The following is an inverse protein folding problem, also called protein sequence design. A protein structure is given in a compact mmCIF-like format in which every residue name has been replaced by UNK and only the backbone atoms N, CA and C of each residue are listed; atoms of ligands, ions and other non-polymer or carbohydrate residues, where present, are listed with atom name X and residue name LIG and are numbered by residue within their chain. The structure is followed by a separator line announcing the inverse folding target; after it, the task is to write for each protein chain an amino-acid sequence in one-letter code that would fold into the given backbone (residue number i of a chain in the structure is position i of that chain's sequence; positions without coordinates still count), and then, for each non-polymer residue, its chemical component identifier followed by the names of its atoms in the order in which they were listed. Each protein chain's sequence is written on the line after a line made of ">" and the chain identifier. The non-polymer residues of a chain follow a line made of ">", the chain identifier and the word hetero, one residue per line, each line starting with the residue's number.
data_IF_003950802884
#
_entry.id   IF_003950802884
#
_cell.length_a   1.000
_cell.length_b   1.000
_cell.length_c   1.000
_cell.angle_alpha   90.00
_cell.angle_beta   90.00
_cell.angle_gamma   90.00
#
_symmetry.space_group_name_H-M   'P 1'
#
loop_
_entity.id
_entity.type
_entity.pdbx_description
1 polymer ?
#
# COMPACT_ATOMS: atom_id res chain seq x y z
N UNK A 1 -24.17 23.90 -13.77
CA UNK A 1 -24.05 22.84 -12.69
C UNK A 1 -22.63 21.80 -13.30
N UNK A 2 -21.42 22.11 -13.76
CA UNK A 2 -20.38 21.27 -14.14
C UNK A 2 -19.07 21.82 -12.86
N UNK A 3 -19.77 23.19 -12.45
CA UNK A 3 -18.34 23.35 -11.24
C UNK A 3 -18.07 22.29 -9.77
N UNK A 4 -19.69 22.14 -9.79
CA UNK A 4 -19.67 21.46 -8.23
C UNK A 4 -19.04 20.07 -8.74
N UNK A 5 -18.52 19.63 -10.19
CA UNK A 5 -18.50 18.00 -9.69
C UNK A 5 -16.76 18.12 -9.92
N UNK A 6 -15.69 19.35 -10.53
CA UNK A 6 -14.41 19.45 -9.87
C UNK A 6 -13.66 20.36 -8.65
N UNK A 7 -14.87 20.17 -7.58
CA UNK A 7 -14.40 20.74 -6.48
C UNK A 7 -14.46 19.44 -5.54
N UNK A 8 -15.59 18.25 -5.78
CA UNK A 8 -15.10 17.27 -5.19
C UNK A 8 -14.04 16.36 -5.41
N UNK A 9 -13.58 17.02 -6.95
CA UNK A 9 -12.73 15.75 -7.51
C UNK A 9 -11.10 16.31 -6.75
N UNK A 10 -11.16 17.51 -6.46
CA UNK A 10 -9.64 17.86 -5.53
C UNK A 10 -9.01 17.30 -4.25
N UNK A 11 -10.18 16.93 -3.94
CA UNK A 11 -10.14 16.09 -2.30
C UNK A 11 -10.29 14.82 -2.06
N UNK A 12 -10.45 14.58 -3.13
CA UNK A 12 -10.25 12.63 -3.04
C UNK A 12 -8.80 12.27 -2.45
N UNK A 13 -7.74 12.51 -2.81
CA UNK A 13 -6.59 11.72 -2.01
C UNK A 13 -5.89 12.10 -1.44
N UNK A 14 -6.75 13.69 -0.51
CA UNK A 14 -6.62 13.31 0.89
C UNK A 14 -7.48 12.79 1.64
N UNK A 15 -8.76 12.51 1.47
CA UNK A 15 -9.88 11.94 2.37
C UNK A 15 -9.03 10.29 1.79
N UNK A 16 -8.70 10.09 0.73
CA UNK A 16 -7.82 8.68 1.00
C UNK A 16 -6.72 8.62 2.45
N UNK A 17 -5.78 9.47 2.18
CA UNK A 17 -4.38 9.31 3.11
C UNK A 17 -5.15 9.54 4.42
N UNK A 18 -6.22 10.53 5.03
CA UNK A 18 -6.56 10.49 6.23
C UNK A 18 -7.44 8.93 6.27
N UNK A 19 -7.94 8.46 5.63
CA UNK A 19 -8.97 7.57 5.45
C UNK A 19 -7.85 5.92 6.23
N UNK A 20 -7.00 6.09 5.10
CA UNK A 20 -5.86 5.31 5.54
C UNK A 20 -4.95 5.42 7.04
N UNK A 21 -4.79 6.52 6.87
CA UNK A 21 -4.29 6.83 8.85
C UNK A 21 -5.00 6.48 9.38
N UNK A 22 -6.35 7.40 9.43
CA UNK A 22 -7.32 6.77 10.67
C UNK A 22 -7.56 5.51 11.11
N UNK A 23 -7.94 4.70 10.28
CA UNK A 23 -8.03 3.47 9.76
C UNK A 23 -6.61 2.25 10.58
N UNK A 24 -5.50 2.79 10.38
CA UNK A 24 -4.13 2.01 9.98
C UNK A 24 -3.72 2.65 11.93
N UNK A 25 -4.03 3.72 12.27
CA UNK A 25 -4.30 4.33 14.13
C UNK A 25 -4.84 3.42 14.61
N UNK A 26 -6.30 2.98 14.46
CA UNK A 26 -7.66 2.42 14.94
C UNK A 26 -7.58 0.87 14.75
N UNK A 27 -6.82 0.63 14.13
CA UNK A 27 -6.26 -0.93 13.66
C UNK A 27 -4.81 -1.34 14.98
N UNK A 28 -3.82 -0.11 15.72
CA UNK A 28 -3.03 -0.20 16.20
C UNK A 28 -3.36 0.09 17.63
N UNK A 29 -5.06 0.76 18.11
CA UNK A 29 -5.89 0.62 19.68
C UNK A 29 -6.18 -0.49 19.34
N UNK A 30 -6.69 -0.79 18.03
CA UNK A 30 -7.84 -2.14 18.40
C UNK A 30 -7.16 -3.39 18.75
N UNK A 31 -5.88 -3.24 18.16
CA UNK A 31 -4.88 -4.53 18.54
C UNK A 31 -3.78 -4.32 19.33
N UNK A 32 -3.82 -4.23 20.48
CA UNK A 32 -2.38 -3.58 21.16
C UNK A 32 -1.62 -4.65 21.75
N UNK A 33 -1.75 -6.32 21.96
CA UNK A 33 -1.23 -7.17 21.77
C UNK A 33 -0.62 -7.73 20.57
N UNK A 34 -0.24 -7.48 19.47
CA UNK A 34 0.10 -7.72 18.21
C UNK A 34 1.36 -7.69 18.34
N UNK A 35 1.87 -7.37 19.64
CA UNK A 35 3.92 -6.77 19.69
C UNK A 35 4.52 -7.79 18.84
N UNK A 36 3.68 -9.48 19.51
CA UNK A 36 4.86 -10.42 18.70
C UNK A 36 4.49 -10.76 17.58
N UNK A 37 3.85 -9.61 16.60
CA UNK A 37 3.31 -10.59 15.35
C UNK A 37 4.17 -11.04 14.44
N UNK A 38 5.58 -10.31 14.00
CA UNK A 38 6.46 -10.71 13.65
C UNK A 38 6.95 -12.08 13.45
N UNK A 39 7.10 -12.52 14.71
CA UNK A 39 7.14 -13.94 15.03
C UNK A 39 5.92 -15.29 14.68
N UNK A 40 4.98 -14.33 14.81
CA UNK A 40 3.49 -15.50 14.85
C UNK A 40 3.05 -15.79 13.43
N UNK A 41 2.42 -16.78 13.09
CA UNK A 41 1.81 -17.08 12.24
C UNK A 41 0.89 -16.15 11.42
N UNK A 42 0.34 -15.08 11.77
CA UNK A 42 -0.73 -14.39 11.75
C UNK A 42 -0.42 -13.40 11.13
N UNK A 43 0.84 -13.17 11.01
CA UNK A 43 1.56 -11.91 10.19
C UNK A 43 1.57 -12.20 8.98
N UNK A 44 2.04 -13.44 8.65
CA UNK A 44 2.18 -13.86 6.84
C UNK A 44 0.55 -13.85 6.45
N UNK A 45 -0.63 -14.04 7.52
CA UNK A 45 -1.76 -14.29 7.07
C UNK A 45 -2.52 -12.69 6.82
N UNK A 46 -2.04 -11.59 7.78
CA UNK A 46 -2.70 -10.42 7.93
C UNK A 46 -2.11 -9.67 6.07
N UNK A 47 -0.67 -10.25 5.91
CA UNK A 47 -0.13 -9.57 4.65
C UNK A 47 -0.84 -10.05 3.78
N UNK A 48 -1.31 -11.38 3.49
CA UNK A 48 -2.08 -12.25 2.57
C UNK A 48 -3.50 -11.77 2.59
N UNK A 49 -3.83 -11.30 3.53
CA UNK A 49 -5.18 -10.71 3.82
C UNK A 49 -5.27 -8.96 2.72
N UNK A 50 -4.44 -8.00 3.22
CA UNK A 50 -4.15 -7.30 2.84
C UNK A 50 -3.56 -7.03 1.20
N UNK A 51 -2.83 -8.02 0.80
CA UNK A 51 -2.39 -8.40 -0.65
C UNK A 51 -3.68 -9.07 -1.76
N UNK A 52 -4.84 -9.65 -1.15
CA UNK A 52 -5.89 -10.34 -1.86
C UNK A 52 -6.86 -9.08 -1.63
N UNK A 53 -7.47 -7.95 -0.85
CA UNK A 53 -7.98 -7.20 -0.73
C UNK A 53 -7.54 -5.69 -1.87
N UNK A 54 -5.84 -5.87 -1.92
CA UNK A 54 -5.38 -4.79 -2.60
C UNK A 54 -5.43 -5.64 -4.33
N UNK A 55 -5.04 -6.49 -4.92
CA UNK A 55 -5.50 -7.23 -5.77
C UNK A 55 -7.20 -7.31 -6.21
N UNK A 56 -8.05 -7.05 -5.60
CA UNK A 56 -9.39 -7.23 -5.19
C UNK A 56 -9.64 -5.42 -6.04
N UNK A 57 -9.05 -5.04 -5.58
CA UNK A 57 -9.29 -3.37 -5.27
C UNK A 57 -8.99 -2.98 -6.79
N UNK A 58 -7.69 -3.31 -7.17
CA UNK A 58 -6.63 -3.31 -9.04
C UNK A 58 -8.02 -3.75 -9.96
N UNK A 59 -8.99 -4.77 -9.30
CA UNK A 59 -9.52 -5.32 -10.18
C UNK A 59 -10.84 -4.74 -10.67
N UNK A 60 -10.88 -4.05 -9.47
CA UNK A 60 -12.32 -3.60 -9.17
C UNK A 60 -12.45 -1.87 -10.31
N UNK A 61 -11.22 -1.42 -9.17
CA UNK A 61 -10.64 -0.29 -10.00
C UNK A 61 -10.06 -0.24 -11.45
N UNK A 62 -9.64 -0.81 -11.99
CA UNK A 62 -9.73 -0.86 -13.57
C UNK A 62 -9.92 -0.34 -14.72
N UNK A 63 -11.60 -1.01 -14.42
CA UNK A 63 -12.19 -0.71 -15.55
C UNK A 63 -12.95 1.18 -15.34
N UNK A 64 -13.22 1.27 -14.12
CA UNK A 64 -13.78 2.89 -14.23
C UNK A 64 -12.29 4.02 -14.24
N UNK A 65 -11.14 3.73 -14.06
CA UNK A 65 -9.94 4.03 -14.45
C UNK A 65 -9.76 4.34 -16.18
N UNK A 66 -9.62 3.44 -16.80
CA UNK A 66 -9.60 3.46 -17.89
C UNK A 66 -10.48 4.38 -18.90
N UNK A 67 -11.74 3.63 -18.17
CA UNK A 67 -12.93 4.49 -18.80
C UNK A 67 -12.59 6.45 -18.84
N UNK A 68 -12.20 6.48 -17.58
CA UNK A 68 -11.48 7.75 -17.50
C UNK A 68 -10.50 8.81 -18.17
N UNK A 69 -9.38 7.73 -18.23
CA UNK A 69 -8.14 7.92 -19.23
C UNK A 69 -8.48 7.88 -20.79
N UNK A 70 -9.43 7.04 -21.04
CA UNK A 70 -9.86 7.32 -22.57
C UNK A 70 -10.45 8.68 -22.76
N UNK A 71 -10.99 9.36 -21.94
CA UNK A 71 -11.51 10.55 -21.88
C UNK A 71 -11.26 11.94 -21.90
N UNK A 72 -9.49 11.65 -21.15
CA UNK A 72 -8.97 12.94 -21.10
C UNK A 72 -8.35 13.19 -22.56
N UNK A 73 -8.67 14.56 -22.65
CA UNK A 73 -8.05 15.02 -23.79
C UNK A 73 -6.25 15.22 -23.74
N UNK A 74 -5.36 15.17 -23.12
CA UNK A 74 -4.14 15.38 -22.42
C UNK A 74 -3.62 14.04 -22.33
N UNK A 75 -2.33 13.82 -23.48
CA UNK A 75 -1.71 12.80 -22.99
C UNK A 75 -0.92 13.06 -22.15
N UNK A 76 -1.12 12.07 -20.86
CA UNK A 76 -0.36 12.30 -19.46
C UNK A 76 1.24 12.24 -19.86
N UNK A 77 2.00 12.79 -19.08
CA UNK A 77 3.88 13.19 -19.30
C UNK A 77 4.25 12.13 -18.50
N UNK A 78 5.59 11.67 -19.63
CA UNK A 78 6.92 11.40 -19.18
C UNK A 78 6.86 9.82 -19.01
N UNK A 79 7.26 9.05 -19.62
CA UNK A 79 7.52 7.11 -19.92
C UNK A 79 8.93 7.20 -18.84
N UNK A 80 9.34 8.36 -18.16
CA UNK A 80 10.30 8.27 -16.87
C UNK A 80 9.58 7.95 -15.50
N UNK A 81 8.36 8.59 -15.41
CA UNK A 81 7.98 8.41 -14.18
C UNK A 81 6.71 7.58 -14.21
N UNK A 82 6.34 6.88 -15.37
CA UNK A 82 5.97 5.70 -15.25
C UNK A 82 6.39 4.53 -15.36
N UNK A 83 7.59 4.49 -15.99
CA UNK A 83 8.40 3.58 -15.66
C UNK A 83 9.04 3.42 -13.88
N UNK A 84 9.17 4.51 -13.02
CA UNK A 84 9.50 4.63 -11.88
C UNK A 84 8.49 4.22 -10.95
N UNK A 85 7.28 4.29 -10.98
CA UNK A 85 6.01 3.38 -10.73
C UNK A 85 6.03 2.47 -11.10
N UNK A 86 6.41 1.61 -11.67
CA UNK A 86 5.82 0.53 -12.67
C UNK A 86 7.21 -0.55 -11.86
N UNK A 87 8.13 0.35 -11.61
CA UNK A 87 9.30 -0.93 -10.73
C UNK A 87 9.18 -0.43 -9.47
N UNK A 88 8.82 0.81 -8.87
CA UNK A 88 8.68 0.94 -7.76
C UNK A 88 7.50 0.15 -6.63
N UNK A 89 6.37 -0.38 -7.39
CA UNK A 89 5.05 -0.90 -7.23
C UNK A 89 5.83 -2.43 -7.28
N UNK A 90 6.35 -2.99 -8.38
CA UNK A 90 6.99 -4.03 -7.78
C UNK A 90 8.07 -4.78 -7.23
N UNK A 91 8.86 -4.04 -6.77
CA UNK A 91 9.31 -4.40 -5.74
C UNK A 91 8.91 -4.39 -4.47
N UNK A 92 7.88 -3.29 -4.22
CA UNK A 92 7.23 -3.23 -2.89
C UNK A 92 6.30 -4.72 -3.18
N UNK A 93 5.26 -4.96 -3.96
CA UNK A 93 4.75 -6.18 -4.27
C UNK A 93 5.69 -7.60 -4.02
N UNK A 94 6.69 -7.64 -4.66
CA UNK A 94 7.84 -8.29 -4.32
C UNK A 94 8.13 -8.71 -2.60
N UNK A 95 8.68 -7.73 -2.07
CA UNK A 95 8.32 -7.80 -0.60
C UNK A 95 7.31 -8.24 -0.32
N UNK A 96 5.86 -7.73 -0.09
CA UNK A 96 5.08 -8.59 0.20
C UNK A 96 4.60 -9.87 -0.14
N UNK A 97 4.61 -10.25 -1.12
CA UNK A 97 4.23 -11.99 -1.68
C UNK A 97 5.39 -12.49 -1.06
N UNK A 98 6.80 -11.97 -0.84
CA UNK A 98 7.55 -12.69 -0.28
C UNK A 98 7.36 -13.20 1.00
N UNK A 99 7.09 -11.87 1.84
CA UNK A 99 6.16 -11.66 3.46
C UNK A 99 5.02 -12.62 3.75
N UNK A 100 4.15 -12.80 2.58
CA UNK A 100 2.74 -13.15 2.76
C UNK A 100 3.08 -15.10 2.38
N UNK A 101 3.93 -15.52 1.74
CA UNK A 101 4.49 -16.62 1.68
C UNK A 101 4.16 -17.66 2.24
N UNK A 102 4.42 -17.71 3.38
CA UNK A 102 4.13 -18.79 4.70
C UNK A 102 2.61 -18.56 4.72
N UNK A 103 1.71 -17.79 4.73
CA UNK A 103 0.47 -17.48 4.75
C UNK A 103 -0.48 -18.39 3.07
N UNK A 104 0.52 -18.24 2.35
CA UNK A 104 0.65 -18.75 1.05
C UNK A 104 0.16 -20.22 1.33
N UNK A 105 1.29 -20.70 1.75
CA UNK A 105 1.66 -22.09 2.06
C UNK A 105 0.92 -22.93 2.64
N UNK A 106 0.28 -22.40 3.88
CA UNK A 106 -0.37 -22.91 4.83
C UNK A 106 -1.93 -22.92 4.13
N UNK A 107 -2.51 -21.97 3.69
CA UNK A 107 -4.04 -22.38 2.78
C UNK A 107 -4.12 -23.34 1.85
N UNK A 108 -3.05 -23.62 1.21
CA UNK A 108 -2.47 -24.75 -0.23
C UNK A 108 -2.49 -26.21 1.06
N UNK A 109 -2.02 -26.06 1.99
CA UNK A 109 -1.78 -27.56 2.52
C UNK A 109 -0.15 -27.51 2.45
N UNK A 110 0.41 -26.79 2.41
CA UNK A 110 2.20 -27.08 2.26
C UNK A 110 2.73 -26.76 3.32
N UNK A 111 3.52 -27.84 4.04
CA UNK A 111 4.35 -27.43 5.24
C UNK A 111 4.95 -26.13 5.12
N UNK A 112 5.41 -25.43 6.10
CA UNK A 112 5.85 -24.46 6.20
C UNK A 112 7.42 -24.43 6.34
N UNK A 113 8.48 -23.42 5.64
CA UNK A 113 9.32 -23.51 5.61
C UNK A 113 10.35 -23.43 6.87
N UNK A 114 11.39 -24.64 7.13
CA UNK A 114 12.52 -24.88 8.32
C UNK A 114 13.13 -23.40 7.88
N UNK A 115 13.23 -22.65 9.06
CA UNK A 115 13.44 -21.04 9.47
C UNK A 115 15.47 -21.43 8.84
N UNK A 116 15.76 -22.94 9.24
CA UNK A 116 17.04 -22.74 8.69
C UNK A 116 17.61 -23.54 7.28
N UNK A 117 16.86 -23.73 6.82
CA UNK A 117 16.79 -24.35 5.33
C UNK A 117 17.00 -22.99 4.39
N UNK A 118 17.90 -22.86 3.17
CA UNK A 118 18.17 -22.13 2.23
C UNK A 118 16.94 -21.92 1.70
N UNK A 119 16.37 -20.51 1.21
CA UNK A 119 15.45 -20.43 0.53
C UNK A 119 15.62 -21.25 -0.93
N UNK A 120 14.50 -21.67 -1.48
CA UNK A 120 14.77 -22.56 -2.79
C UNK A 120 14.87 -21.87 -4.00
N UNK A 121 15.11 -22.07 -4.57
CA UNK A 121 15.67 -20.72 -6.05
C UNK A 121 13.77 -21.11 -6.66
N UNK A 122 13.06 -21.93 -6.55
CA UNK A 122 11.82 -22.51 -7.11
C UNK A 122 10.64 -21.14 -6.21
N UNK A 123 11.24 -20.96 -4.62
CA UNK A 123 10.25 -20.00 -4.41
C UNK A 123 10.20 -18.73 -4.29
N UNK A 124 11.58 -18.39 -4.72
CA UNK A 124 12.17 -16.83 -5.31
C UNK A 124 11.62 -16.84 -6.38
N UNK A 125 11.48 -17.63 -7.35
CA UNK A 125 10.70 -17.80 -8.59
C UNK A 125 9.12 -17.52 -8.71
N UNK A 126 8.89 -17.99 -7.96
CA UNK A 126 7.55 -17.84 -7.43
C UNK A 126 6.97 -16.37 -7.27
N UNK A 127 7.71 -16.18 -5.56
CA UNK A 127 7.36 -14.88 -5.69
C UNK A 127 7.85 -13.78 -6.76
N UNK A 128 8.50 -13.59 -7.33
CA UNK A 128 8.76 -12.99 -8.44
C UNK A 128 7.85 -12.91 -9.70
N UNK A 129 6.89 -14.22 -10.41
CA UNK A 129 6.09 -14.46 -10.87
C UNK A 129 4.83 -13.62 -10.39
N UNK A 130 4.43 -14.23 -9.24
CA UNK A 130 3.42 -13.10 -8.30
C UNK A 130 3.19 -12.24 -8.39
N UNK A 131 4.77 -11.57 -7.88
CA UNK A 131 4.50 -10.16 -8.28
C UNK A 131 4.62 -9.22 -9.17
N UNK A 132 5.07 -10.41 -10.20
CA UNK A 132 5.17 -9.26 -11.51
C UNK A 132 3.50 -9.57 -12.03
N UNK A 133 3.19 -10.60 -11.66
CA UNK A 133 1.66 -10.60 -11.94
C UNK A 133 0.64 -9.74 -11.31
N UNK A 134 0.86 -9.48 -10.28
CA UNK A 134 0.08 -8.32 -9.56
C UNK A 134 0.28 -6.82 -10.03
N UNK A 135 1.53 -6.42 -10.25
CA UNK A 135 2.34 -5.17 -10.60
C UNK A 135 1.01 -5.11 -12.08
N UNK A 136 1.41 -6.90 -12.97
CA UNK A 136 1.09 -6.45 -14.57
C UNK A 136 -0.83 -5.99 -14.19
N UNK A 137 -1.56 -6.82 -13.29
CA UNK A 137 -2.83 -6.29 -12.52
C UNK A 137 -3.33 -5.04 -12.53
N UNK A 138 -2.01 -4.17 -11.83
CA UNK A 138 -2.01 -2.69 -11.14
C UNK A 138 -2.07 -2.03 -12.53
N UNK A 139 -1.37 -2.02 -13.75
CA UNK A 139 -0.72 -1.35 -15.21
C UNK A 139 -0.90 -1.81 -16.44
N UNK A 140 -2.05 -2.99 -15.95
CA UNK A 140 -2.68 -3.57 -17.71
C UNK A 140 -3.17 -3.05 -18.15
N UNK A 141 -3.31 -3.23 -19.69
CA UNK A 141 -4.06 -1.82 -20.70
C UNK A 141 -5.02 -2.23 -20.64
N UNK A 142 -6.15 -0.94 -20.50
CA UNK A 142 -7.38 -1.38 -20.28
C UNK A 142 -8.38 -1.82 -22.14
N UNK A 143 -8.77 -2.89 -21.82
CA UNK A 143 -9.31 -3.19 -23.11
C UNK A 143 -10.81 -2.60 -23.40
N UNK A 144 -10.87 -2.75 -24.97
CA UNK A 144 -11.93 -2.45 -25.38
C UNK A 144 -13.35 -2.85 -25.00
N UNK A 145 -14.25 -2.28 -23.72
CA UNK A 145 -15.58 -2.96 -23.89
C UNK A 145 -16.28 -3.01 -24.68
N UNK A 146 -16.66 -4.01 -25.10
CA UNK A 146 -17.86 -4.57 -26.03
C UNK A 146 -19.42 -3.72 -25.67
N UNK A 147 -19.24 -3.55 -24.52
CA UNK A 147 -21.03 -2.90 -24.13
C UNK A 147 -20.73 -1.42 -23.68
N UNK A 148 -21.65 -0.60 -23.92
CA UNK A 148 -21.91 0.55 -22.96
C UNK A 148 -21.82 0.53 -21.67
N UNK A 149 -21.10 0.52 -20.62
CA UNK A 149 -21.59 0.34 -19.34
C UNK A 149 -21.65 1.78 -18.77
N UNK A 150 -23.31 1.63 -18.02
CA UNK A 150 -23.52 2.62 -17.11
C UNK A 150 -22.58 3.63 -16.04
N UNK A 151 -22.89 4.81 -16.55
CA UNK A 151 -21.94 5.78 -15.34
C UNK A 151 -22.34 5.03 -13.86
N UNK A 152 -23.73 4.92 -13.43
CA UNK A 152 -23.91 4.01 -12.16
C UNK A 152 -23.00 3.30 -11.56
N UNK A 153 -22.77 1.80 -12.78
CA UNK A 153 -22.12 0.99 -12.26
C UNK A 153 -20.79 1.22 -12.55
N UNK A 154 -20.23 1.98 -12.95
CA UNK A 154 -18.75 2.13 -13.06
C UNK A 154 -18.22 3.17 -11.69
N UNK A 155 -19.63 3.74 -11.31
CA UNK A 155 -19.33 4.37 -10.05
C UNK A 155 -19.40 3.90 -8.59
N UNK A 156 -20.29 2.70 -9.35
CA UNK A 156 -20.05 1.49 -7.42
C UNK A 156 -19.19 0.74 -7.40
N UNK A 157 -18.66 0.29 -8.50
CA UNK A 157 -17.29 -0.44 -8.81
C UNK A 157 -16.68 0.72 -8.18
N UNK A 158 -16.30 1.56 -9.11
CA UNK A 158 -15.30 2.70 -8.35
C UNK A 158 -14.82 2.36 -7.02
N UNK A 159 -16.43 2.76 -6.07
CA UNK A 159 -16.50 3.23 -4.74
C UNK A 159 -16.11 1.59 -3.68
N UNK A 160 -16.29 0.30 -4.48
CA UNK A 160 -16.15 -0.63 -3.90
C UNK A 160 -14.48 -1.28 -4.28
N UNK A 161 -14.00 -0.62 -4.89
CA UNK A 161 -12.27 -0.56 -5.85
C UNK A 161 -11.53 0.07 -4.55
N UNK A 162 -12.30 1.33 -4.13
CA UNK A 162 -12.02 2.50 -3.19
C UNK A 162 -11.54 1.91 -1.79
N UNK A 163 -12.57 1.64 -1.56
CA UNK A 163 -12.58 0.76 0.00
C UNK A 163 -11.71 -0.12 0.08
N UNK A 164 -11.63 -1.22 -0.91
CA UNK A 164 -10.95 -2.61 -0.99
C UNK A 164 -9.37 -2.17 -0.81
N UNK A 165 -9.71 -0.78 -1.64
CA UNK A 165 -7.73 0.06 -1.73
C UNK A 165 -7.40 0.28 -0.69
N UNK A 166 -7.79 1.11 -0.17
CA UNK A 166 -7.98 1.90 1.09
C UNK A 166 -7.40 0.89 2.37
N UNK A 167 -8.79 0.18 2.66
CA UNK A 167 -8.59 -1.04 3.65
C UNK A 167 -6.88 -2.29 3.67
N UNK A 168 -6.82 -2.14 1.86
CA UNK A 168 -5.67 -3.01 1.63
C UNK A 168 -4.15 -2.40 2.69
N UNK A 169 -4.21 -1.08 2.07
CA UNK A 169 -3.08 0.04 2.10
C UNK A 169 -3.04 0.33 3.50
N UNK A 170 -4.02 0.35 4.43
CA UNK A 170 -4.25 0.81 5.73
C UNK A 170 -3.95 -0.18 6.39
N UNK A 171 -4.47 -1.94 5.83
CA UNK A 171 -3.66 -3.11 6.56
C UNK A 171 -2.17 -3.59 6.47
N UNK A 172 -1.90 -3.32 4.97
CA UNK A 172 -0.18 -3.86 4.94
C UNK A 172 0.83 -2.07 5.27
N UNK A 173 0.23 -0.87 5.74
CA UNK A 173 0.97 0.18 6.24
C UNK A 173 0.57 -0.21 7.66
N UNK A 174 -0.38 -0.76 8.39
CA UNK A 174 -0.41 -1.07 9.71
C UNK A 174 0.59 -2.29 9.93
N UNK A 175 0.43 -3.02 9.31
CA UNK A 175 1.67 -4.53 9.95
C UNK A 175 3.17 -3.98 9.36
N UNK A 176 3.62 -3.05 8.27
CA UNK A 176 4.63 -2.79 8.19
C UNK A 176 5.24 -2.19 9.02
N UNK A 177 4.22 -1.11 9.46
CA UNK A 177 4.80 0.36 10.23
C UNK A 177 5.05 -0.04 11.86
N UNK A 178 3.78 -0.59 12.13
CA UNK A 178 3.38 -0.58 13.27
C UNK A 178 3.89 -2.49 14.17
N UNK A 179 4.54 -3.38 13.26
CA UNK A 179 5.03 -4.13 13.54
C UNK A 179 6.27 -4.85 12.91
N UNK A 180 6.79 -4.49 11.95
CA UNK A 180 8.09 -4.66 11.37
C UNK A 180 9.05 -3.48 11.90
N UNK A 181 8.53 -2.22 11.32
CA UNK A 181 9.45 -1.18 11.79
C UNK A 181 9.63 -0.90 13.45
N UNK A 182 8.60 -0.62 14.03
CA UNK A 182 8.61 -0.24 15.62
C UNK A 182 8.91 -1.07 16.04
N UNK A 183 9.04 -2.87 16.14
CA UNK A 183 9.79 -3.69 16.16
C UNK A 183 10.84 -3.92 15.90
N UNK A 184 11.60 -3.53 14.97
CA UNK A 184 13.51 -3.11 14.86
C UNK A 184 13.91 -1.90 15.91
N UNK A 185 12.93 -1.35 15.37
CA UNK A 185 13.26 0.40 16.00
C UNK A 185 13.60 -0.30 18.25
N UNK A 186 12.50 -1.43 18.96
CA UNK A 186 12.48 -1.38 20.32
C UNK A 186 13.80 -2.25 20.76
N UNK A 187 14.82 -2.38 19.54
CA UNK A 187 16.25 -3.02 19.77
C UNK A 187 17.21 -2.06 19.64
N UNK A 188 16.82 -0.84 18.87
CA UNK A 188 17.65 0.57 18.84
C UNK A 188 18.09 0.81 20.07
N UNK A 189 19.44 1.10 20.36
CA UNK A 189 19.50 2.17 21.03
C UNK A 189 19.57 3.22 20.70
N UNK A 190 18.55 4.35 21.39
CA UNK A 190 18.50 5.76 21.20
C UNK A 190 19.36 6.52 21.71
N UNK A 191 20.50 6.49 22.02
CA UNK A 191 21.36 7.10 22.53
C UNK A 191 21.82 8.27 22.46
N UNK A 192 21.73 8.73 21.01
CA UNK A 192 21.88 10.40 20.30
C UNK A 192 20.73 10.70 20.00
N UNK A 193 20.58 12.16 19.67
CA UNK A 193 19.79 12.91 18.57
C UNK A 193 19.98 12.92 17.51
N UNK A 194 21.00 12.36 17.01
CA UNK A 194 21.35 11.93 15.79
C UNK A 194 20.64 10.55 15.21
N UNK A 195 20.79 9.20 16.12
CA UNK A 195 20.41 7.96 15.49
C UNK A 195 18.58 8.11 15.59
N UNK A 196 18.04 9.22 16.63
CA UNK A 196 16.68 9.67 16.49
C UNK A 196 16.03 10.35 14.96
N UNK A 197 17.31 11.65 14.39
CA UNK A 197 16.91 12.05 12.99
C UNK A 197 17.58 11.05 12.12
N UNK A 198 18.19 9.97 12.09
CA UNK A 198 18.74 9.18 11.12
C UNK A 198 17.37 8.54 11.05
N UNK A 199 16.96 7.92 11.68
CA UNK A 199 15.97 7.04 12.40
C UNK A 199 14.85 7.39 11.30
N UNK A 200 13.93 8.71 12.00
CA UNK A 200 13.18 9.50 11.06
C UNK A 200 12.90 9.80 9.79
N UNK A 201 14.51 9.89 9.06
CA UNK A 201 15.06 10.02 7.64
C UNK A 201 14.32 8.85 7.01
N UNK A 202 15.29 7.82 7.67
CA UNK A 202 15.65 6.52 7.15
C UNK A 202 13.67 5.81 6.95
N UNK A 203 13.22 6.00 8.26
CA UNK A 203 11.64 5.82 8.16
C UNK A 203 10.42 6.71 7.19
N UNK A 204 11.09 7.75 6.96
CA UNK A 204 10.67 8.94 6.06
C UNK A 204 10.49 8.25 4.61
N UNK A 205 11.73 7.60 4.39
CA UNK A 205 11.81 7.52 2.94
C UNK A 205 11.18 6.12 2.82
N UNK A 206 11.72 5.13 3.60
CA UNK A 206 10.53 4.08 3.89
C UNK A 206 9.27 3.81 3.70
N UNK A 207 8.79 5.02 4.06
CA UNK A 207 7.35 5.35 4.47
C UNK A 207 6.79 5.65 2.45
N UNK A 208 7.33 6.77 2.50
CA UNK A 208 7.38 7.42 0.98
C UNK A 208 7.83 5.69 -0.31
N UNK A 209 8.69 5.75 -0.12
CA UNK A 209 8.34 4.24 -0.85
C UNK A 209 7.72 2.98 -0.50
N UNK A 210 7.23 2.50 0.37
CA UNK A 210 5.97 1.78 0.22
C UNK A 210 4.45 2.09 0.21
N UNK A 211 4.63 3.75 0.72
CA UNK A 211 2.91 3.79 0.59
C UNK A 211 2.69 4.85 -0.91
N UNK A 212 4.17 5.38 -1.39
CA UNK A 212 3.32 6.35 -3.12
C UNK A 212 3.14 5.17 -3.96
N UNK A 213 3.76 4.08 -3.86
CA UNK A 213 3.38 3.46 -5.37
C UNK A 213 2.35 2.58 -4.94
N UNK A 214 1.89 2.05 -3.88
CA UNK A 214 0.22 1.70 -3.41
C UNK A 214 -0.99 2.86 -3.50
N UNK A 215 -0.54 4.23 -3.30
CA UNK A 215 -1.23 5.02 -3.84
C UNK A 215 -1.79 5.89 -5.03
N UNK A 216 -0.50 5.43 -5.57
CA UNK A 216 -0.40 6.17 -7.01
C UNK A 216 -1.80 5.69 -8.19
N UNK A 217 -2.28 4.62 -7.38
CA UNK A 217 -3.41 4.37 -8.54
C UNK A 217 -4.50 4.87 -7.91
N UNK A 218 -4.65 5.64 -6.96
CA UNK A 218 -5.60 6.73 -6.74
C UNK A 218 -4.81 8.49 -7.37
N UNK A 219 -4.00 8.35 -7.61
CA UNK A 219 -2.68 10.01 -7.81
C UNK A 219 -3.03 9.68 -9.65
N UNK A 220 -3.14 9.33 -10.48
CA UNK A 220 -3.33 9.16 -11.48
C UNK A 220 -4.09 10.40 -12.00
N UNK A 221 -4.93 10.78 -11.22
CA UNK A 221 -5.76 12.21 -11.55
C UNK A 221 -5.37 13.21 -10.39
N UNK A 222 -4.36 13.24 -9.92
CA UNK A 222 -3.60 14.69 -9.54
C UNK A 222 -2.51 14.59 -9.25
N UNK A 223 -1.54 15.18 -9.80
CA UNK A 223 -0.19 15.70 -10.00
C UNK A 223 -0.04 17.22 -9.52
N UNK A 224 -0.43 17.39 -8.14
CA UNK A 224 -0.53 18.50 -7.15
C UNK A 224 0.51 18.22 -6.55
N UNK A 225 1.51 19.76 -6.37
CA UNK A 225 2.63 20.01 -5.83
C UNK A 225 2.43 19.47 -4.01
N UNK A 226 1.07 20.17 -4.03
CA UNK A 226 0.99 19.94 -2.37
C UNK A 226 0.85 18.14 -1.50
N UNK A 227 0.95 17.28 -2.62
CA UNK A 227 0.54 15.98 -2.02
C UNK A 227 2.58 15.35 -1.09
N UNK A 228 3.29 16.14 -1.46
CA UNK A 228 4.46 16.19 -0.76
C UNK A 228 4.05 17.23 1.15
N UNK A 229 3.51 17.77 1.28
CA UNK A 229 3.39 18.52 2.45
C UNK A 229 2.42 17.87 3.37
N UNK A 230 1.87 17.22 2.38
CA UNK A 230 0.72 15.92 3.18
C UNK A 230 1.29 14.82 3.43
N UNK A 231 1.91 14.35 2.78
CA UNK A 231 2.76 12.93 3.14
C UNK A 231 3.86 13.42 4.50
N UNK A 232 3.74 15.02 4.38
CA UNK A 232 5.19 15.10 5.80
C UNK A 232 4.24 15.41 7.00
N UNK A 233 2.43 15.90 6.59
CA UNK A 233 1.93 15.86 8.12
C UNK A 233 1.39 14.70 9.16
N UNK A 234 1.28 13.42 7.60
CA UNK A 234 0.65 11.97 8.26
C UNK A 234 2.65 11.37 9.12
N UNK A 235 3.35 11.53 8.46
CA UNK A 235 4.62 11.51 8.56
C UNK A 235 4.92 11.38 10.43
N UNK A 236 5.21 12.88 9.98
CA UNK A 236 4.95 13.92 11.80
C UNK A 236 3.95 13.30 12.56
N UNK A 237 3.31 12.69 12.31
CA UNK A 237 2.07 11.88 13.49
C UNK A 237 2.74 10.86 13.74
N UNK A 238 2.53 10.19 13.05
CA UNK A 238 3.05 8.46 13.09
C UNK A 238 4.55 8.97 13.89
N UNK A 239 5.50 9.83 14.00
CA UNK A 239 6.50 9.79 14.64
C UNK A 239 6.38 10.25 15.79
N UNK A 240 5.21 11.25 15.95
CA UNK A 240 4.91 11.78 17.31
C UNK A 240 4.25 10.34 18.49
N UNK A 241 3.38 10.01 17.79
CA UNK A 241 2.91 8.32 18.25
C UNK A 241 4.43 8.16 18.81
N UNK A 242 5.31 7.18 17.67
CA UNK A 242 6.18 6.84 18.10
C UNK A 242 7.12 6.90 18.93
N UNK A 243 7.26 8.34 19.13
CA UNK A 243 8.44 9.25 20.70
C UNK A 243 7.07 8.71 21.71
N UNK A 244 6.31 9.24 21.57
CA UNK A 244 5.35 8.72 22.92
C UNK A 244 5.03 7.06 23.21
N UNK A 245 5.26 6.48 22.44
CA UNK A 245 4.86 5.01 22.81
C UNK A 245 6.55 4.48 23.54
N UNK A 246 7.56 5.25 23.04
CA UNK A 246 9.03 5.01 23.22
C UNK A 246 9.11 5.46 24.76
N UNK A 247 8.71 6.45 24.95
CA UNK A 247 8.67 7.07 26.46
C UNK A 247 8.11 7.06 27.06
N UNK A 248 6.47 6.57 27.15
CA UNK A 248 5.67 5.81 28.01
C UNK A 248 6.52 4.27 28.52
N UNK A 249 6.40 3.58 27.58
CA UNK A 249 6.88 2.34 27.61
C UNK A 249 8.23 1.89 27.59
#
# INVERSE_FOLDING_TARGET
>A
MFVAINSKKQNKPAIFDWLVFSISLLLGLIFPELGDLTASASFSGWMLGGLVLYMLGLWLKHRPVYARLANQAKPQKGISYMLFLIIGHWLIMLAVVMIAESAFRNIIGLPQLPTDNPTSGCQVFTSIVLSILITWLAFRPGGKSRKPVTEKYLFKRELAGDILLISAVSLLSFVFWEKSILAAMAHMRMDSIGDILMLFIFLGFAYMLFYLPLRYLYLIEDHSSKAWRRLLLIFMFILVRALIEAVLF
#
